data_IF_268246615300
#
_entry.id   IF_268246615300
#
_cell.length_a   1.000
_cell.length_b   1.000
_cell.length_c   1.000
_cell.angle_alpha   90.00
_cell.angle_beta   90.00
_cell.angle_gamma   90.00
#
_symmetry.space_group_name_H-M   'P 1'
#
loop_
_entity.id
_entity.type
_entity.pdbx_description
1 polymer ?
#
# COMPACT_ATOMS: atom_id res chain seq x y z
N UNK A 1 35.99 -18.26 -6.60
CA UNK A 1 34.80 -17.34 -6.57
C UNK A 1 33.34 -17.35 -6.21
N UNK A 2 33.34 -16.45 -5.12
CA UNK A 2 31.98 -16.45 -4.66
C UNK A 2 30.99 -15.96 -6.10
N UNK A 3 30.26 -16.34 -6.97
CA UNK A 3 29.28 -15.48 -7.72
C UNK A 3 28.76 -14.56 -6.90
N UNK A 4 28.73 -13.72 -6.46
CA UNK A 4 28.49 -12.56 -5.88
C UNK A 4 26.66 -12.25 -6.76
N UNK A 5 25.74 -12.96 -5.88
CA UNK A 5 24.45 -13.13 -6.71
C UNK A 5 23.84 -12.21 -6.26
N UNK A 6 24.01 -11.37 -7.50
CA UNK A 6 23.68 -9.58 -7.95
C UNK A 6 22.22 -9.92 -7.88
N UNK A 7 21.35 -8.79 -7.13
CA UNK A 7 19.99 -8.25 -7.34
C UNK A 7 20.07 -8.29 -8.52
N UNK A 8 18.96 -9.11 -9.11
CA UNK A 8 18.74 -8.62 -10.75
C UNK A 8 19.06 -7.49 -11.08
N UNK A 9 19.25 -7.03 -11.95
CA UNK A 9 19.49 -5.24 -12.02
C UNK A 9 18.04 -5.21 -12.94
N UNK A 10 17.60 -3.65 -12.68
CA UNK A 10 16.48 -3.80 -12.94
C UNK A 10 16.96 -3.10 -14.49
N UNK A 11 17.36 -3.21 -15.65
CA UNK A 11 17.50 -3.09 -16.82
C UNK A 11 17.68 -4.27 -17.40
N UNK A 12 17.87 -5.58 -16.61
CA UNK A 12 17.74 -6.88 -17.31
C UNK A 12 16.09 -7.02 -17.21
N UNK A 13 15.67 -6.78 -16.11
CA UNK A 13 14.42 -7.18 -15.40
C UNK A 13 13.34 -6.44 -17.14
N UNK A 14 13.68 -4.87 -16.85
CA UNK A 14 12.96 -4.28 -18.17
C UNK A 14 13.24 -5.02 -19.75
N UNK A 15 14.24 -5.55 -19.96
CA UNK A 15 14.41 -5.88 -21.16
C UNK A 15 13.68 -7.14 -21.42
N UNK A 16 13.47 -8.14 -20.16
CA UNK A 16 12.99 -9.46 -20.22
C UNK A 16 11.31 -9.58 -20.27
N UNK A 17 10.89 -8.55 -19.36
CA UNK A 17 9.14 -7.96 -19.69
C UNK A 17 8.86 -8.10 -21.15
N UNK A 18 9.60 -7.52 -21.92
CA UNK A 18 8.74 -7.57 -23.46
C UNK A 18 8.57 -8.33 -23.90
N UNK A 19 9.15 -9.94 -23.62
CA UNK A 19 8.96 -10.94 -23.93
C UNK A 19 7.81 -12.20 -22.65
N UNK A 20 7.39 -11.52 -21.79
CA UNK A 20 6.54 -12.22 -20.71
C UNK A 20 5.08 -11.80 -21.22
N UNK A 21 4.33 -12.42 -21.02
CA UNK A 21 3.11 -12.11 -21.67
C UNK A 21 2.15 -11.78 -20.46
N UNK A 22 1.23 -11.41 -20.99
CA UNK A 22 0.10 -10.14 -20.34
C UNK A 22 -0.15 -10.70 -19.07
N UNK A 23 -0.79 -12.13 -19.13
CA UNK A 23 -1.33 -12.34 -17.72
C UNK A 23 -0.10 -12.91 -16.97
N UNK A 24 1.03 -13.00 -17.01
CA UNK A 24 2.35 -13.30 -16.38
C UNK A 24 2.76 -11.90 -15.78
N UNK A 25 2.85 -10.52 -16.54
CA UNK A 25 3.19 -9.72 -16.02
C UNK A 25 2.65 -9.52 -15.05
N UNK A 26 0.60 -9.64 -14.77
CA UNK A 26 -0.09 -9.12 -13.54
C UNK A 26 0.16 -10.55 -12.43
N UNK A 27 0.70 -11.47 -12.79
CA UNK A 27 0.94 -12.22 -11.66
C UNK A 27 1.95 -12.07 -11.53
N UNK A 28 3.09 -11.66 -12.26
CA UNK A 28 4.54 -11.33 -11.02
C UNK A 28 4.19 -10.18 -10.51
N UNK A 29 3.44 -8.97 -10.94
CA UNK A 29 2.72 -7.62 -10.30
C UNK A 29 2.78 -8.12 -8.67
N UNK A 30 1.19 -9.01 -8.68
CA UNK A 30 0.84 -9.72 -7.58
C UNK A 30 1.52 -10.08 -6.72
N UNK A 31 2.30 -11.06 -7.05
CA UNK A 31 3.86 -11.67 -6.59
C UNK A 31 5.10 -10.56 -5.62
N UNK A 32 4.85 -9.95 -5.75
CA UNK A 32 6.12 -8.76 -5.88
C UNK A 32 5.23 -7.97 -4.60
N UNK A 33 3.74 -7.27 -5.21
CA UNK A 33 2.89 -6.80 -4.11
C UNK A 33 3.00 -7.60 -2.92
N UNK A 34 2.69 -8.92 -2.73
CA UNK A 34 2.71 -10.01 -1.53
C UNK A 34 3.73 -9.79 -0.96
N UNK A 35 4.98 -9.94 -1.31
CA UNK A 35 6.15 -9.76 -0.50
C UNK A 35 7.06 -8.79 -0.28
N UNK A 36 6.38 -7.61 -0.34
CA UNK A 36 6.85 -5.93 -0.35
C UNK A 36 5.26 -6.25 1.33
N UNK A 37 4.13 -6.26 1.29
CA UNK A 37 3.52 -6.96 2.12
C UNK A 37 3.99 -7.63 3.24
N UNK A 38 4.50 -9.16 2.90
CA UNK A 38 4.95 -9.46 3.91
C UNK A 38 6.19 -9.17 4.32
N UNK A 39 7.51 -8.25 4.11
CA UNK A 39 8.48 -7.22 4.11
C UNK A 39 7.51 -6.63 5.84
N UNK A 40 6.73 -5.53 4.87
CA UNK A 40 6.15 -4.49 6.21
C UNK A 40 5.29 -5.11 7.18
N UNK A 41 5.29 -6.27 7.20
CA UNK A 41 4.36 -7.17 8.40
C UNK A 41 5.71 -7.65 9.41
N UNK A 42 6.79 -7.93 8.58
CA UNK A 42 7.90 -8.43 9.39
C UNK A 42 8.77 -7.64 10.17
N UNK A 43 8.64 -6.27 9.42
CA UNK A 43 9.03 -5.04 9.98
C UNK A 43 8.71 -4.66 10.95
N UNK A 44 7.17 -4.72 10.91
CA UNK A 44 6.60 -4.14 12.23
C UNK A 44 6.24 -4.98 13.13
N UNK A 45 6.37 -6.59 12.82
CA UNK A 45 6.91 -7.30 14.44
C UNK A 45 8.23 -7.36 14.62
N UNK A 46 9.05 -7.04 13.90
CA UNK A 46 10.70 -6.13 14.22
C UNK A 46 10.97 -5.48 15.50
N UNK A 47 10.21 -4.31 14.68
CA UNK A 47 9.79 -3.10 15.19
C UNK A 47 9.10 -3.09 16.60
N UNK A 48 8.39 -3.57 16.66
CA UNK A 48 7.26 -4.28 17.94
C UNK A 48 8.63 -4.95 19.63
N UNK A 49 9.32 -6.09 18.69
CA UNK A 49 10.32 -6.47 19.28
C UNK A 49 11.57 -5.43 19.95
N UNK A 50 12.13 -4.27 18.77
CA UNK A 50 12.68 -3.78 19.72
C UNK A 50 12.43 -2.78 20.30
N UNK A 51 10.63 -2.46 20.69
CA UNK A 51 10.60 -1.54 22.01
C UNK A 51 9.73 -1.94 22.48
N UNK A 52 9.89 -3.22 22.78
CA UNK A 52 9.37 -4.64 23.87
C UNK A 52 7.93 -4.74 23.96
N UNK A 53 6.82 -3.99 22.23
CA UNK A 53 5.67 -3.68 23.03
C UNK A 53 5.27 -5.59 22.67
N UNK A 54 3.74 -5.99 23.16
CA UNK A 54 3.28 -7.07 23.00
C UNK A 54 2.82 -7.36 21.86
N UNK A 55 3.39 -8.75 21.01
CA UNK A 55 3.03 -9.30 19.86
C UNK A 55 1.47 -9.53 20.24
N UNK A 56 0.75 -8.68 20.58
CA UNK A 56 -0.53 -9.21 20.54
C UNK A 56 -1.26 -9.11 18.48
N UNK A 57 -1.01 -10.27 17.59
CA UNK A 57 -1.48 -10.39 16.71
C UNK A 57 -2.30 -12.02 16.86
N UNK A 58 -3.30 -11.78 17.43
CA UNK A 58 -4.50 -13.37 17.17
C UNK A 58 -4.69 -13.73 15.38
N UNK A 59 -3.97 -13.51 14.50
CA UNK A 59 -4.35 -13.57 12.87
C UNK A 59 -3.26 -14.39 12.41
N UNK A 60 -2.20 -14.45 13.16
CA UNK A 60 -1.13 -14.84 11.97
C UNK A 60 -0.68 -16.49 12.43
N UNK A 61 -0.99 -17.47 12.35
CA UNK A 61 -0.84 -18.87 12.25
C UNK A 61 0.15 -19.31 11.78
N UNK A 62 1.59 -18.43 11.46
CA UNK A 62 2.73 -18.98 11.08
C UNK A 62 3.94 -18.16 11.76
N UNK A 63 4.32 -17.40 12.56
CA UNK A 63 5.94 -17.30 12.91
C UNK A 63 5.87 -17.43 14.76
N UNK A 64 5.94 -18.67 15.05
CA UNK A 64 6.04 -18.64 16.52
C UNK A 64 7.07 -18.85 16.58
N UNK A 65 8.34 -18.43 15.60
CA UNK A 65 9.94 -18.82 15.91
C UNK A 65 10.25 -17.31 16.38
N UNK A 66 9.65 -16.01 16.62
CA UNK A 66 10.09 -14.95 16.66
C UNK A 66 9.83 -14.46 18.67
N UNK A 67 9.20 -14.83 18.95
CA UNK A 67 8.81 -14.84 20.43
C UNK A 67 9.67 -14.95 21.52
N UNK A 68 10.56 -15.87 21.11
CA UNK A 68 11.80 -16.00 22.22
C UNK A 68 13.65 -15.36 21.92
N UNK A 69 13.46 -13.96 22.13
CA UNK A 69 14.29 -13.07 21.30
C UNK A 69 15.35 -12.26 22.80
N UNK A 70 16.70 -12.59 22.41
CA UNK A 70 17.36 -11.84 23.52
C UNK A 70 17.71 -10.39 23.42
N UNK A 71 18.03 -9.60 24.15
CA UNK A 71 17.89 -8.28 24.73
C UNK A 71 19.62 -8.02 23.93
N UNK A 72 20.26 -8.89 23.31
CA UNK A 72 21.33 -8.51 22.62
C UNK A 72 20.90 -8.92 20.79
N UNK A 73 19.93 -8.78 20.68
CA UNK A 73 19.39 -8.48 19.11
C UNK A 73 19.08 -7.46 18.15
N UNK A 74 18.80 -6.46 19.09
CA UNK A 74 18.04 -5.00 19.11
C UNK A 74 18.85 -4.43 17.65
N UNK A 75 20.60 -4.56 17.64
CA UNK A 75 20.99 -4.42 16.73
C UNK A 75 20.70 -5.12 15.49
N UNK A 76 20.68 -6.22 15.37
CA UNK A 76 20.71 -6.99 14.81
C UNK A 76 18.92 -6.77 13.78
N UNK A 77 17.76 -6.68 14.85
CA UNK A 77 16.58 -6.50 14.01
C UNK A 77 16.78 -5.13 13.39
N UNK A 78 17.79 -4.14 13.86
CA UNK A 78 17.40 -2.86 13.02
C UNK A 78 18.30 -2.96 11.82
N UNK A 79 19.43 -3.73 11.18
CA UNK A 79 20.06 -4.02 10.48
C UNK A 79 19.16 -4.93 9.24
N UNK A 80 18.32 -6.28 9.80
CA UNK A 80 17.15 -6.72 8.91
C UNK A 80 16.01 -5.76 8.34
N UNK A 81 15.54 -4.41 9.35
CA UNK A 81 14.46 -3.90 9.09
C UNK A 81 15.09 -2.97 7.71
N UNK A 82 16.38 -2.75 7.95
CA UNK A 82 17.37 -1.53 7.02
C UNK A 82 17.03 -2.45 5.91
N UNK A 83 17.86 -3.30 5.78
CA UNK A 83 17.93 -4.71 4.48
C UNK A 83 16.69 -4.69 3.83
N UNK A 84 15.53 -5.03 4.44
CA UNK A 84 14.35 -5.52 4.31
C UNK A 84 13.68 -4.32 3.60
N UNK A 85 13.97 -3.04 4.31
CA UNK A 85 13.84 -1.97 3.07
C UNK A 85 14.22 -1.81 1.93
N UNK A 86 15.73 -1.91 1.84
CA UNK A 86 16.39 -2.31 0.14
C UNK A 86 15.86 -2.88 -0.78
N UNK A 87 15.10 -4.55 -0.09
CA UNK A 87 14.48 -5.45 -0.70
C UNK A 87 12.74 -4.75 -1.27
N UNK A 88 12.10 -3.78 -0.37
CA UNK A 88 11.15 -3.39 -0.39
C UNK A 88 11.04 -2.75 -1.83
N UNK A 89 11.83 -1.74 -1.82
CA UNK A 89 12.50 -0.93 -2.67
C UNK A 89 12.76 -1.52 -4.15
N UNK A 90 13.65 -2.44 -4.08
CA UNK A 90 13.92 -2.71 -5.30
C UNK A 90 12.63 -3.48 -5.86
N UNK A 91 11.80 -4.16 -5.23
CA UNK A 91 10.36 -5.05 -5.75
C UNK A 91 9.45 -3.53 -5.95
N UNK A 92 9.34 -1.95 -5.35
CA UNK A 92 8.70 -1.21 -5.89
C UNK A 92 9.60 -1.02 -7.43
N UNK A 93 10.88 -0.73 -7.57
CA UNK A 93 11.21 -0.33 -9.21
C UNK A 93 10.75 -1.06 -9.81
N UNK A 94 10.36 -2.59 -9.53
CA UNK A 94 9.72 -3.78 -10.50
C UNK A 94 8.42 -3.82 -10.53
N UNK A 95 7.52 -3.16 -9.94
CA UNK A 95 6.31 -3.20 -10.02
C UNK A 95 6.23 -2.10 -11.03
N UNK A 96 7.08 -0.76 -10.61
CA UNK A 96 6.95 0.31 -11.58
C UNK A 96 7.81 0.13 -13.10
N UNK A 97 8.36 -1.11 -13.25
CA UNK A 97 8.97 -1.14 -14.49
C UNK A 97 7.23 -2.13 -15.74
N UNK A 98 7.21 -2.70 -14.90
CA UNK A 98 5.92 -3.77 -15.21
C UNK A 98 4.50 -2.68 -15.53
N UNK A 99 4.84 -1.29 -14.60
CA UNK A 99 3.35 -0.83 -15.13
C UNK A 99 3.60 0.17 -16.37
N UNK A 100 4.88 0.62 -16.21
CA UNK A 100 5.71 1.07 -17.43
C UNK A 100 5.14 0.10 -18.81
N UNK A 101 5.56 -1.27 -18.41
CA UNK A 101 5.51 -2.03 -20.01
C UNK A 101 3.95 -2.57 -19.81
N UNK A 102 2.87 -2.52 -19.21
CA UNK A 102 1.49 -2.50 -19.33
C UNK A 102 1.04 -1.20 -20.17
N UNK A 103 1.25 -0.11 -19.07
CA UNK A 103 1.27 1.35 -20.59
C UNK A 103 1.26 1.19 -21.66
N UNK A 104 2.81 0.61 -21.57
CA UNK A 104 3.29 0.49 -23.48
C UNK A 104 2.44 -0.48 -24.17
N UNK A 105 1.84 -1.09 -23.60
CA UNK A 105 0.91 -1.91 -24.05
C UNK A 105 -0.16 -1.70 -24.42
N UNK A 106 -1.10 -0.75 -23.76
CA UNK A 106 -2.37 -0.33 -23.75
C UNK A 106 -3.18 -0.92 -22.86
N UNK A 107 -2.52 -1.66 -21.77
CA UNK A 107 -2.80 -2.40 -20.69
C UNK A 107 -3.22 -1.66 -19.54
N UNK A 108 -4.69 -2.18 -18.81
CA UNK A 108 -4.46 -1.65 -17.80
C UNK A 108 -3.49 -1.91 -16.44
N UNK A 109 -3.55 -1.18 -15.15
CA UNK A 109 -2.01 -1.10 -13.99
C UNK A 109 -3.05 -2.20 -13.58
N UNK A 110 -4.27 -2.29 -13.47
CA UNK A 110 -5.18 -3.43 -12.46
C UNK A 110 -6.24 -4.04 -13.13
N UNK A 111 -6.31 -5.83 -13.00
CA UNK A 111 -7.50 -6.35 -13.83
C UNK A 111 -8.78 -5.70 -13.23
N UNK A 112 -8.84 -4.99 -12.29
CA UNK A 112 -10.02 -4.89 -11.43
C UNK A 112 -10.64 -3.44 -12.13
N UNK A 113 -9.93 -2.87 -13.13
CA UNK A 113 -10.46 -1.76 -14.04
C UNK A 113 -11.33 -1.93 -15.42
N UNK A 114 -12.81 -3.20 -15.11
CA UNK A 114 -13.33 -3.39 -16.08
C UNK A 114 -14.33 -2.14 -16.62
N UNK A 115 -13.48 -1.00 -16.77
CA UNK A 115 -14.33 0.08 -17.72
C UNK A 115 -13.51 0.76 -18.62
N UNK A 116 -13.81 0.22 -20.17
CA UNK A 116 -12.70 0.88 -21.12
C UNK A 116 -13.42 2.59 -21.13
N UNK A 117 -12.11 3.41 -20.63
CA UNK A 117 -11.86 4.85 -20.95
C UNK A 117 -10.75 4.53 -22.17
N UNK A 118 -11.62 4.90 -23.40
CA UNK A 118 -10.99 5.12 -24.24
C UNK A 118 -10.04 6.35 -24.40
N UNK A 119 -8.88 6.00 -25.10
CA UNK A 119 -7.54 6.69 -25.31
C UNK A 119 -7.83 7.83 -25.46
N UNK A 120 -7.63 9.00 -24.84
CA UNK A 120 -7.60 10.54 -25.28
C UNK A 120 -6.53 11.16 -25.22
N UNK A 121 -5.48 11.06 -26.59
CA UNK A 121 -4.42 12.15 -26.36
C UNK A 121 -4.46 13.29 -25.92
N UNK A 122 -3.74 13.99 -25.32
CA UNK A 122 -3.76 15.26 -25.14
C UNK A 122 -4.45 16.22 -23.56
N UNK A 123 -3.31 15.68 -22.55
CA UNK A 123 -2.90 17.03 -22.06
C UNK A 123 -4.50 17.84 -21.19
N UNK A 124 -4.92 17.53 -20.25
CA UNK A 124 -5.27 18.47 -18.78
C UNK A 124 -6.19 17.62 -18.03
N UNK A 125 -6.38 17.37 -17.07
CA UNK A 125 -7.39 16.92 -16.19
C UNK A 125 -8.60 18.31 -15.97
N UNK A 126 -9.43 18.11 -17.21
CA UNK A 126 -10.81 18.96 -17.25
C UNK A 126 -11.87 18.33 -16.05
N UNK A 127 -12.04 19.28 -14.77
CA UNK A 127 -12.63 18.97 -13.59
C UNK A 127 -14.09 19.65 -14.45
N UNK A 128 -14.99 18.56 -14.95
CA UNK A 128 -16.23 19.27 -15.45
C UNK A 128 -17.46 18.77 -13.73
N UNK A 129 -17.19 20.34 -13.22
CA UNK A 129 -18.58 20.68 -12.53
C UNK A 129 -19.28 21.36 -12.30
N UNK A 130 -20.87 20.39 -13.69
CA UNK A 130 -22.19 20.93 -13.47
C UNK A 130 -23.14 19.68 -12.23
N UNK A 131 -23.32 20.59 -11.80
CA UNK A 131 -24.71 21.35 -11.31
C UNK A 131 -25.76 21.20 -11.59
N UNK A 132 -26.93 20.70 -11.19
CA UNK A 132 -27.46 21.14 -10.24
C UNK A 132 -29.14 20.84 -10.04
N UNK A 133 -29.50 20.72 -8.87
CA UNK A 133 -30.65 21.57 -7.99
C UNK A 133 -31.23 20.70 -7.32
N UNK A 134 -31.37 21.25 -5.60
CA UNK A 134 -32.11 22.13 -5.11
C UNK A 134 -33.66 20.98 -4.28
N UNK A 135 -34.30 21.13 -3.24
CA UNK A 135 -34.36 22.15 -2.73
C UNK A 135 -34.90 21.70 -0.79
N UNK A 136 -34.30 22.50 0.18
CA UNK A 136 -34.97 22.62 1.42
C UNK A 136 -35.37 21.74 2.21
N UNK A 137 -35.03 21.97 3.56
CA UNK A 137 -35.68 22.30 4.86
C UNK A 137 -34.98 22.76 6.07
N UNK A 138 -35.04 23.74 6.87
CA UNK A 138 -35.25 23.83 8.36
C UNK A 138 -33.90 23.63 9.30
N UNK A 139 -33.35 24.23 9.28
CA UNK A 139 -32.63 25.26 10.33
C UNK A 139 -33.75 25.63 11.22
N UNK A 140 -33.61 24.92 12.85
CA UNK A 140 -33.98 25.26 14.21
C UNK A 140 -32.74 25.81 15.07
N UNK A 141 -32.32 27.13 14.93
CA UNK A 141 -31.35 27.46 16.42
C UNK A 141 -32.71 28.33 17.18
N UNK A 142 -33.02 27.22 18.45
CA UNK A 142 -33.52 28.13 19.74
C UNK A 142 -32.89 27.70 20.38
N UNK A 143 -31.34 28.32 21.43
CA UNK A 143 -31.40 28.66 22.80
C UNK A 143 -31.35 29.23 23.40
N UNK A 144 -32.73 29.04 23.53
CA UNK A 144 -33.22 30.58 24.69
C UNK A 144 -33.55 30.25 26.25
N UNK A 145 -32.72 30.35 26.87
CA UNK A 145 -32.48 30.62 28.86
C UNK A 145 -33.61 31.60 28.86
N UNK A 146 -34.71 31.28 29.46
CA UNK A 146 -35.78 31.92 30.07
C UNK A 146 -35.99 31.18 31.39
N UNK A 147 -35.86 32.00 32.49
CA UNK A 147 -36.30 31.74 34.64
C UNK A 147 -37.60 32.28 34.37
N UNK A 148 -37.85 31.48 35.24
CA UNK A 148 -39.01 32.21 36.08
C UNK A 148 -40.49 31.65 35.61
N UNK A 149 -41.02 31.12 36.59
CA UNK A 149 -42.35 31.28 37.85
C UNK A 149 -43.06 30.04 38.28
N UNK A 150 -43.11 29.90 39.48
CA UNK A 150 -43.85 30.31 40.67
C UNK A 150 -45.18 30.33 40.46
N UNK A 151 -45.67 29.71 41.18
CA UNK A 151 -47.20 29.20 41.48
C UNK A 151 -47.45 28.30 42.38
N UNK A 152 -47.72 27.70 43.70
CA UNK A 152 -48.52 28.11 45.17
C UNK A 152 -49.58 28.10 44.88
N UNK A 153 -50.24 26.96 45.40
CA UNK A 153 -50.73 27.13 46.62
C UNK A 153 -51.65 25.52 46.99
#
# INVERSE_FOLDING_TARGET
MSAIKRPVQIEEFIVTLREVQDSELYSIKQQLEKSISKLHKTNGKLTKLINKEALNDESDDSDDELNELDQNDEKLFKEIIEENGIVANNQQERIEAIDNELTHRGLPHNITDGVPTKATENGKPVVEVDGKLKEKNQINTDNGVESANSISL
#
